data_IF_912697878085
#
_entry.id   IF_912697878085
#
_cell.length_a   1.000
_cell.length_b   1.000
_cell.length_c   1.000
_cell.angle_alpha   90.00
_cell.angle_beta   90.00
_cell.angle_gamma   90.00
#
_symmetry.space_group_name_H-M   'P 1'
#
loop_
_entity.id
_entity.type
_entity.pdbx_description
1 polymer ?
#
# COMPACT_ATOMS: atom_id res chain seq x y z
N UNK A 1 25.48 -7.39 -9.12
CA UNK A 1 23.90 -6.21 -9.54
C UNK A 1 23.42 -5.17 -8.50
N UNK A 2 23.86 -3.92 -9.12
CA UNK A 2 23.76 -2.85 -8.08
C UNK A 2 22.10 -2.71 -8.19
N UNK A 3 21.56 -3.23 -6.76
CA UNK A 3 20.31 -2.89 -6.36
C UNK A 3 20.01 -1.39 -6.57
N UNK A 4 19.08 -0.79 -7.26
CA UNK A 4 18.59 0.74 -7.45
C UNK A 4 17.44 0.24 -6.29
N UNK A 5 17.86 0.57 -4.86
CA UNK A 5 16.95 0.79 -3.56
C UNK A 5 16.49 2.09 -3.76
N UNK A 6 15.05 2.25 -3.26
CA UNK A 6 14.68 3.74 -3.15
C UNK A 6 15.41 4.34 -2.49
N UNK A 7 15.44 5.89 -2.55
CA UNK A 7 15.96 7.02 -1.67
C UNK A 7 15.91 6.82 -0.36
N UNK A 8 14.63 6.89 -0.23
CA UNK A 8 13.84 7.17 1.22
C UNK A 8 13.17 5.42 1.55
N UNK A 9 13.67 5.18 2.65
CA UNK A 9 13.00 4.23 3.27
C UNK A 9 12.64 4.14 4.53
N UNK A 10 11.79 3.76 5.48
CA UNK A 10 10.38 2.84 4.69
C UNK A 10 9.52 4.35 3.87
N UNK A 11 8.68 3.60 2.87
CA UNK A 11 7.69 4.14 2.08
C UNK A 11 6.70 4.21 2.91
N UNK A 12 5.47 5.21 2.84
CA UNK A 12 4.11 4.76 3.58
C UNK A 12 3.07 4.06 2.26
N UNK A 13 3.63 3.07 1.58
CA UNK A 13 3.05 2.17 0.42
C UNK A 13 1.81 1.77 1.24
N UNK A 14 0.81 1.81 0.75
CA UNK A 14 -0.49 1.00 0.98
C UNK A 14 -0.91 1.33 2.56
N UNK A 15 -0.46 2.14 2.96
CA UNK A 15 -0.86 3.16 4.10
C UNK A 15 -2.49 4.15 4.10
N UNK A 16 -2.40 4.69 3.03
CA UNK A 16 -3.57 5.37 2.35
C UNK A 16 -4.13 5.14 1.36
N UNK A 17 -5.35 5.29 1.04
CA UNK A 17 -5.77 5.13 -0.10
C UNK A 17 -5.69 5.54 -1.26
N UNK A 18 -6.34 4.83 -1.94
CA UNK A 18 -5.32 5.03 -3.67
C UNK A 18 -6.05 6.69 -4.15
N UNK A 19 -4.75 7.52 -4.91
CA UNK A 19 -3.95 7.12 -5.39
C UNK A 19 -2.91 7.05 -4.40
N UNK A 20 -2.72 7.90 -3.33
CA UNK A 20 -1.77 8.29 -2.17
C UNK A 20 -1.05 7.16 -1.49
N UNK A 21 -2.21 5.93 -1.43
CA UNK A 21 -1.02 4.45 -0.82
C UNK A 21 0.11 3.89 -1.64
N UNK A 22 0.02 4.44 -2.97
CA UNK A 22 1.34 4.11 -4.02
C UNK A 22 2.20 4.90 -4.22
N UNK A 23 2.03 6.62 -3.78
CA UNK A 23 3.35 7.22 -3.79
C UNK A 23 4.11 7.66 -2.94
N UNK A 24 5.51 7.43 -4.00
CA UNK A 24 6.78 7.90 -3.22
C UNK A 24 7.24 9.39 -2.50
N UNK A 25 7.94 8.98 -1.48
CA UNK A 25 8.56 10.18 -1.13
C UNK A 25 9.82 10.56 -2.03
N UNK A 26 10.60 11.43 -2.70
CA UNK A 26 11.32 11.26 -3.00
C UNK A 26 12.29 12.38 -2.04
N UNK A 27 14.22 11.92 -2.16
CA UNK A 27 14.80 12.26 -1.32
C UNK A 27 15.26 14.18 -1.24
N UNK A 28 14.12 14.93 -1.07
CA UNK A 28 14.04 16.19 -0.73
C UNK A 28 14.43 16.84 1.09
N UNK A 29 14.64 18.64 1.24
CA UNK A 29 14.78 18.30 2.56
C UNK A 29 13.62 18.21 2.88
N UNK A 30 13.60 18.27 4.49
CA UNK A 30 12.38 17.85 5.49
C UNK A 30 11.54 16.57 4.95
N UNK A 31 11.75 16.16 4.14
CA UNK A 31 11.11 14.53 4.07
C UNK A 31 11.30 13.78 5.35
N UNK A 32 12.02 13.40 6.16
CA UNK A 32 12.43 12.72 7.33
C UNK A 32 10.52 12.87 8.02
N UNK A 33 10.57 14.21 8.37
CA UNK A 33 9.60 14.76 9.51
C UNK A 33 8.45 14.19 8.83
N UNK A 34 7.80 13.89 7.01
CA UNK A 34 7.02 14.14 6.39
C UNK A 34 6.62 12.54 6.60
N UNK A 35 7.78 12.14 6.59
CA UNK A 35 7.90 10.21 6.39
C UNK A 35 7.73 10.03 7.68
N UNK A 36 7.75 10.10 8.86
CA UNK A 36 7.79 10.00 10.50
C UNK A 36 6.11 10.22 10.38
N UNK A 37 5.40 11.12 9.93
CA UNK A 37 4.29 11.21 9.94
C UNK A 37 3.45 10.62 9.11
N UNK A 38 3.51 10.39 7.64
CA UNK A 38 3.09 9.46 6.85
C UNK A 38 3.16 8.29 7.46
N UNK A 39 4.39 7.49 7.95
CA UNK A 39 4.14 6.24 8.61
C UNK A 39 2.96 5.88 10.24
N UNK A 40 3.07 7.30 10.83
CA UNK A 40 1.93 6.68 11.63
C UNK A 40 0.32 7.36 10.96
N UNK A 41 0.35 7.42 9.72
CA UNK A 41 -1.19 7.34 9.41
C UNK A 41 -1.83 8.86 9.11
N UNK A 42 -0.43 9.85 9.90
CA UNK A 42 -0.81 11.27 10.24
C UNK A 42 -0.23 12.62 8.67
N UNK A 43 -1.55 13.54 8.79
CA UNK A 43 -0.81 13.99 7.14
C UNK A 43 -0.47 15.34 8.28
N UNK A 44 1.07 15.50 7.57
CA UNK A 44 1.57 16.85 8.23
C UNK A 44 1.34 18.26 7.63
N UNK A 45 0.94 19.33 9.23
CA UNK A 45 0.23 20.48 8.59
C UNK A 45 1.90 21.24 7.66
N UNK A 46 3.07 21.32 8.02
CA UNK A 46 3.86 21.89 7.64
C UNK A 46 4.56 20.94 6.69
N UNK A 47 3.85 20.67 5.38
CA UNK A 47 4.74 19.92 4.28
C UNK A 47 5.26 21.08 3.34
N UNK A 48 6.88 20.52 3.21
CA UNK A 48 7.60 20.87 2.44
C UNK A 48 6.68 21.65 0.68
N UNK A 49 6.95 22.39 0.12
CA UNK A 49 6.27 22.99 -1.11
C UNK A 49 6.86 21.73 -1.86
N UNK A 50 7.76 21.03 -2.14
CA UNK A 50 8.31 19.57 -2.95
C UNK A 50 7.30 18.46 -2.72
N UNK A 51 6.60 18.53 -1.45
CA UNK A 51 6.00 17.59 -1.40
C UNK A 51 4.32 17.87 -1.12
N UNK A 52 4.21 18.69 -1.21
CA UNK A 52 2.43 19.05 -1.12
C UNK A 52 1.83 18.49 -2.54
N UNK A 53 2.17 17.88 -3.42
CA UNK A 53 1.84 16.51 -4.50
C UNK A 53 0.98 15.55 -3.67
N UNK A 54 1.66 15.05 -2.20
CA UNK A 54 1.41 14.27 -1.64
C UNK A 54 -0.39 14.60 -0.84
N UNK A 55 0.02 15.83 0.00
CA UNK A 55 -1.40 16.28 0.57
C UNK A 55 -2.17 16.32 -0.19
N UNK A 56 -2.02 16.77 -1.43
CA UNK A 56 -3.24 17.23 -2.57
C UNK A 56 -3.86 16.04 -2.74
N UNK A 57 -2.84 14.56 -3.52
CA UNK A 57 -3.37 13.57 -3.69
C UNK A 57 -4.00 12.80 -2.31
N UNK A 58 -4.09 12.96 -1.45
CA UNK A 58 -4.88 12.49 0.29
C UNK A 58 -6.30 13.37 -0.34
N UNK A 59 -5.95 14.80 -0.45
CA UNK A 59 -7.61 15.45 -0.39
C UNK A 59 -8.35 14.93 -1.62
N UNK A 60 -7.56 14.37 -2.50
CA UNK A 60 -8.72 14.16 -3.62
C UNK A 60 -8.28 14.84 -4.96
N UNK A 61 -7.74 15.90 -5.03
CA UNK A 61 -7.09 16.82 -6.25
C UNK A 61 -6.14 16.30 -6.63
N UNK A 62 -6.15 15.19 -7.61
CA UNK A 62 -5.15 14.47 -8.44
C UNK A 62 -4.65 15.20 -9.85
N UNK A 63 -5.42 16.32 -10.00
CA UNK A 63 -4.81 17.21 -11.26
C UNK A 63 -4.16 18.23 -10.63
N UNK A 64 -4.21 18.97 -9.42
CA UNK A 64 -3.23 19.57 -8.71
C UNK A 64 -1.98 18.90 -8.32
N UNK A 65 -2.08 17.58 -7.71
CA UNK A 65 -0.55 16.86 -7.59
C UNK A 65 0.14 16.35 -8.32
N UNK A 66 -0.45 16.20 -10.11
CA UNK A 66 -0.19 15.92 -10.90
C UNK A 66 0.88 16.92 -11.43
N UNK A 67 0.21 18.33 -11.30
CA UNK A 67 1.23 19.69 -11.30
C UNK A 67 1.92 19.94 -10.59
N UNK A 68 2.03 19.76 -9.28
CA UNK A 68 2.61 19.61 -8.33
C UNK A 68 4.20 19.34 -8.62
N UNK A 69 4.18 18.30 -9.34
CA UNK A 69 5.67 17.02 -9.75
C UNK A 69 5.80 17.93 -11.04
N UNK A 70 5.28 18.98 -11.69
CA UNK A 70 5.94 19.23 -13.24
C UNK A 70 7.24 19.64 -13.45
N UNK A 71 7.81 20.43 -12.42
CA UNK A 71 9.29 20.83 -12.07
C UNK A 71 10.50 19.77 -11.84
N UNK A 72 9.97 18.71 -11.22
CA UNK A 72 10.67 17.84 -10.55
C UNK A 72 11.21 16.60 -11.67
N UNK A 73 11.94 16.59 -12.24
CA UNK A 73 12.78 15.54 -13.02
C UNK A 73 13.79 14.29 -12.22
N UNK A 74 13.09 13.63 -11.22
CA UNK A 74 13.18 13.26 -10.41
C UNK A 74 12.49 11.53 -10.60
N UNK A 75 13.23 10.39 -10.42
CA UNK A 75 12.65 9.16 -11.19
C UNK A 75 11.45 8.74 -10.29
N UNK A 76 11.77 9.61 -8.85
CA UNK A 76 10.08 9.08 -7.99
C UNK A 76 9.13 9.87 -8.51
N UNK A 77 9.30 11.14 -8.78
CA UNK A 77 8.28 12.21 -9.55
C UNK A 77 7.76 11.79 -10.43
N UNK A 78 9.07 10.77 -11.66
CA UNK A 78 8.34 10.57 -12.39
C UNK A 78 7.12 9.21 -12.64
N UNK A 79 7.26 8.77 -11.68
CA UNK A 79 6.62 7.40 -10.90
C UNK A 79 5.57 7.96 -10.25
N UNK A 80 4.85 9.12 -9.47
CA UNK A 80 4.46 9.66 -8.57
C UNK A 80 3.67 10.45 -9.75
N UNK A 81 3.72 10.92 -11.15
CA UNK A 81 3.28 11.29 -11.91
C UNK A 81 2.33 10.48 -12.71
N UNK A 82 3.21 8.79 -12.74
CA UNK A 82 2.41 7.52 -13.36
C UNK A 82 1.38 7.39 -12.68
N UNK A 83 1.50 7.49 -11.43
CA UNK A 83 0.60 6.72 -10.23
C UNK A 83 -0.70 7.61 -10.44
N UNK A 84 -0.37 8.79 -10.45
CA UNK A 84 -1.56 10.11 -10.69
C UNK A 84 -2.33 9.97 -12.04
N UNK A 85 -1.42 10.23 -13.14
CA UNK A 85 -1.97 10.21 -14.38
C UNK A 85 -1.18 9.15 -15.61
N UNK A 86 -1.59 8.19 -15.64
CA UNK A 86 -0.99 7.40 -17.00
C UNK A 86 -1.54 7.12 -17.99
N UNK A 87 -0.54 6.66 -19.08
CA UNK A 87 -1.00 6.62 -20.20
C UNK A 87 -0.40 4.84 -20.09
N UNK A 88 -0.82 3.66 -21.66
CA UNK A 88 -0.10 2.89 -21.80
C UNK A 88 1.65 3.29 -22.20
N UNK A 89 1.71 4.30 -23.20
CA UNK A 89 2.88 4.83 -23.58
C UNK A 89 3.56 5.27 -22.47
N UNK A 90 3.08 5.74 -21.51
CA UNK A 90 3.79 5.98 -20.00
C UNK A 90 4.77 4.81 -19.65
N UNK A 91 4.02 4.05 -19.49
CA UNK A 91 4.26 2.52 -19.12
C UNK A 91 5.24 2.44 -19.58
N UNK A 92 5.33 2.20 -20.73
CA UNK A 92 6.05 1.51 -22.30
C UNK A 92 7.53 2.20 -21.98
N UNK A 93 7.49 3.39 -21.79
CA UNK A 93 8.48 4.72 -21.92
C UNK A 93 9.14 4.67 -20.43
N UNK A 94 8.46 4.44 -19.15
CA UNK A 94 9.19 4.53 -17.98
C UNK A 94 9.36 3.53 -17.84
N UNK A 95 8.67 2.14 -18.16
CA UNK A 95 9.45 0.48 -17.67
C UNK A 95 10.88 0.16 -18.46
N UNK A 96 11.33 1.10 -19.53
CA UNK A 96 12.63 1.43 -19.91
C UNK A 96 13.34 1.74 -18.93
N UNK A 97 13.50 2.60 -18.23
CA UNK A 97 14.30 4.03 -17.62
C UNK A 97 14.15 2.61 -16.35
N UNK A 98 13.20 2.87 -15.51
CA UNK A 98 13.08 2.10 -14.26
C UNK A 98 14.07 0.76 -14.01
N UNK A 99 14.63 0.85 -12.93
CA UNK A 99 15.30 -0.40 -12.46
C UNK A 99 14.91 -1.08 -11.10
N UNK A 100 15.39 -2.48 -10.58
CA UNK A 100 15.29 -2.36 -9.39
C UNK A 100 13.57 -2.04 -8.63
N UNK A 101 13.66 -2.11 -7.64
CA UNK A 101 12.27 -1.75 -6.60
C UNK A 101 11.61 -0.55 -7.17
N UNK A 102 11.79 0.50 -7.97
CA UNK A 102 10.82 1.20 -8.74
C UNK A 102 10.09 0.98 -10.07
N UNK A 103 11.47 -0.23 -10.48
CA UNK A 103 10.65 -1.03 -11.55
C UNK A 103 9.34 -2.01 -11.41
N UNK A 104 9.86 -2.29 -9.96
CA UNK A 104 8.59 -3.53 -9.78
C UNK A 104 7.14 -2.58 -9.26
N UNK A 105 7.73 -1.79 -8.64
CA UNK A 105 6.78 -0.58 -8.25
C UNK A 105 5.51 0.06 -9.33
N UNK A 106 5.90 0.10 -10.08
CA UNK A 106 5.71 0.24 -11.60
C UNK A 106 5.08 -0.49 -12.30
N UNK A 107 5.50 -1.74 -12.11
CA UNK A 107 4.51 -2.95 -12.53
C UNK A 107 3.30 -3.28 -11.89
N UNK A 108 3.66 -2.79 -10.73
CA UNK A 108 2.29 -2.91 -9.30
C UNK A 108 1.29 -1.83 -9.53
N UNK A 109 1.53 -0.65 -10.28
CA UNK A 109 0.92 0.51 -10.56
C UNK A 109 -0.02 -0.18 -12.02
N UNK A 110 0.71 -0.44 -12.68
CA UNK A 110 0.57 -1.01 -14.05
C UNK A 110 -0.86 -1.76 -14.11
N UNK A 111 -0.41 -2.68 -13.50
CA UNK A 111 -1.45 -3.88 -13.19
C UNK A 111 -2.69 -3.65 -12.23
N UNK A 112 -2.59 -2.92 -11.41
CA UNK A 112 -3.40 -2.17 -10.81
C UNK A 112 -4.91 -1.08 -11.31
N UNK A 113 -4.11 -0.50 -12.51
CA UNK A 113 -5.28 -0.24 -13.61
C UNK A 113 -5.73 -0.88 -14.73
N UNK A 114 -5.00 -1.78 -14.70
CA UNK A 114 -5.37 -3.02 -16.06
C UNK A 114 -4.20 -2.46 -17.48
N UNK A 115 -3.26 -1.85 -17.06
CA UNK A 115 -2.33 -1.93 -18.24
C UNK A 115 -1.55 -3.61 -17.94
N UNK A 116 -1.61 -3.93 -17.43
CA UNK A 116 -0.82 -5.49 -17.30
C UNK A 116 -1.90 -6.37 -16.63
N UNK A 117 -1.92 -7.69 -17.55
CA UNK A 117 -2.99 -8.79 -17.08
C UNK A 117 -2.44 -9.73 -15.80
N UNK A 118 -0.91 -9.70 -16.00
CA UNK A 118 -0.74 -10.43 -14.75
C UNK A 118 0.42 -9.43 -14.13
N UNK A 119 -0.09 -10.16 -12.49
CA UNK A 119 0.88 -9.17 -11.38
C UNK A 119 2.73 -9.21 -11.27
N UNK A 120 3.20 -8.40 -11.06
CA UNK A 120 4.45 -8.13 -11.07
C UNK A 120 5.25 -9.45 -10.78
N UNK A 121 6.83 -9.86 -11.19
CA UNK A 121 7.98 -10.45 -10.72
C UNK A 121 7.93 -10.40 -8.94
N UNK A 122 8.62 -11.80 -8.15
CA UNK A 122 8.56 -10.81 -6.62
C UNK A 122 10.70 -11.08 -6.87
N UNK A 123 11.12 -10.53 -7.15
CA UNK A 123 12.39 -10.78 -7.11
C UNK A 123 13.41 -9.38 -6.65
N UNK A 124 13.38 -8.52 -6.73
CA UNK A 124 14.07 -7.40 -6.99
C UNK A 124 13.27 -6.19 -5.80
N UNK A 125 12.85 -6.50 -4.79
CA UNK A 125 12.12 -5.53 -3.72
C UNK A 125 11.97 -6.32 -2.41
N UNK A 126 11.99 -5.38 -1.07
CA UNK A 126 12.13 -6.29 -0.17
C UNK A 126 11.36 -5.20 0.56
N UNK A 127 10.95 -5.73 1.91
CA UNK A 127 9.97 -4.88 3.21
C UNK A 127 8.65 -4.79 2.81
N UNK A 128 8.67 -3.73 2.65
CA UNK A 128 6.94 -2.79 2.64
C UNK A 128 7.26 -2.95 0.35
N UNK A 129 8.54 -2.87 0.08
CA UNK A 129 8.17 -3.08 -1.37
C UNK A 129 7.66 -4.27 -1.72
N UNK A 130 8.03 -5.00 -1.35
CA UNK A 130 7.76 -6.82 -1.08
C UNK A 130 6.23 -7.04 -1.16
N UNK A 131 6.08 -6.73 0.38
CA UNK A 131 4.60 -6.75 0.71
C UNK A 131 3.56 -6.14 0.08
N UNK A 132 4.08 -5.40 -0.68
CA UNK A 132 2.75 -4.52 -1.57
C UNK A 132 2.96 -5.06 -3.41
N UNK A 133 3.54 -6.13 -3.24
CA UNK A 133 3.78 -6.97 -5.07
C UNK A 133 3.17 -7.93 -4.21
N UNK A 134 2.87 -8.84 -2.93
CA UNK A 134 2.56 -9.71 -2.61
C UNK A 134 1.24 -9.42 -2.70
N UNK A 135 0.66 -8.56 -1.98
CA UNK A 135 -0.61 -8.24 -1.89
C UNK A 135 -0.89 -8.03 -3.20
N UNK A 136 -0.78 -7.71 -4.24
CA UNK A 136 -1.06 -7.80 -5.69
C UNK A 136 -1.44 -9.22 -6.43
N UNK A 137 -0.10 -9.88 -5.95
CA UNK A 137 -0.79 -11.34 -5.96
C UNK A 137 -1.64 -11.77 -5.28
N UNK A 138 -2.01 -11.85 -4.38
CA UNK A 138 -2.95 -11.67 -2.98
C UNK A 138 -4.62 -11.47 -4.02
N UNK A 139 -4.79 -10.32 -4.43
CA UNK A 139 -5.48 -9.54 -5.01
C UNK A 139 -6.20 -10.57 -6.36
N UNK A 140 -4.80 -10.97 -7.52
CA UNK A 140 -5.15 -11.60 -8.46
C UNK A 140 -5.83 -13.28 -8.35
N UNK A 141 -5.01 -13.87 -7.05
CA UNK A 141 -5.69 -14.97 -6.56
C UNK A 141 -7.37 -15.10 -5.87
N UNK A 142 -7.51 -14.09 -5.47
CA UNK A 142 -8.89 -13.85 -5.72
C UNK A 142 -9.74 -13.50 -6.21
N UNK A 143 -9.16 -13.13 -7.98
CA UNK A 143 -9.85 -13.02 -8.74
C UNK A 143 -10.17 -13.93 -9.64
N UNK A 144 -9.64 -15.36 -9.39
CA UNK A 144 -9.51 -16.13 -9.74
C UNK A 144 -10.27 -17.24 -9.00
N UNK A 145 -10.27 -16.58 -7.47
CA UNK A 145 -11.57 -17.81 -7.09
C UNK A 145 -10.43 -18.40 -6.24
N UNK A 146 -9.32 -18.14 -5.81
CA UNK A 146 -8.32 -18.81 -5.12
C UNK A 146 -7.97 -18.27 -4.05
N UNK A 147 -8.89 -18.42 -3.22
CA UNK A 147 -9.17 -17.87 -1.61
C UNK A 147 -8.25 -19.12 -0.47
N UNK A 148 -7.35 -20.02 -0.50
CA UNK A 148 -6.48 -20.68 -0.37
C UNK A 148 -4.90 -20.18 -0.55
N UNK A 149 -4.44 -19.97 -2.09
CA UNK A 149 -3.82 -19.27 -2.16
C UNK A 149 -3.59 -17.60 -1.90
N UNK A 150 -4.74 -16.74 -2.08
CA UNK A 150 -4.53 -15.51 -1.15
C UNK A 150 -4.17 -15.28 0.38
N UNK A 151 -4.95 -16.37 0.84
CA UNK A 151 -4.79 -16.88 2.66
C UNK A 151 -2.71 -16.82 2.62
N UNK A 152 -2.68 -17.62 1.91
CA UNK A 152 -1.04 -17.79 1.70
C UNK A 152 -0.20 -16.56 1.71
N UNK A 153 -0.53 -15.55 0.99
CA UNK A 153 0.12 -14.56 0.16
C UNK A 153 -0.48 -13.94 0.83
N UNK A 154 -1.29 -13.12 1.87
CA UNK A 154 -1.46 -12.29 2.87
C UNK A 154 -0.97 -12.18 4.15
N UNK A 155 -0.83 -13.91 4.65
CA UNK A 155 0.12 -14.23 5.68
C UNK A 155 1.44 -13.65 5.34
N UNK A 156 2.27 -14.10 4.28
CA UNK A 156 3.25 -13.69 4.02
C UNK A 156 3.94 -12.02 3.60
N UNK A 157 2.80 -11.47 3.29
CA UNK A 157 2.50 -9.99 3.04
C UNK A 157 2.44 -8.93 4.63
N UNK A 158 1.83 -9.84 5.20
CA UNK A 158 1.85 -9.04 6.75
C UNK A 158 3.05 -9.04 7.58
N UNK A 159 3.65 -10.54 7.41
CA UNK A 159 4.68 -10.94 8.25
C UNK A 159 6.09 -10.27 7.81
N UNK A 160 6.36 -9.63 6.39
CA UNK A 160 7.49 -9.19 5.55
C UNK A 160 7.24 -7.79 6.00
N UNK A 161 6.14 -7.37 6.49
CA UNK A 161 6.48 -5.69 6.92
C UNK A 161 5.19 -5.07 8.37
N UNK A 162 5.19 -6.29 8.84
CA UNK A 162 4.95 -6.11 10.30
C UNK A 162 5.80 -5.17 11.18
N UNK A 163 6.83 -4.81 11.02
CA UNK A 163 7.72 -4.13 11.96
C UNK A 163 8.63 -3.28 10.82
N UNK A 164 8.00 -2.94 9.97
CA UNK A 164 8.73 -1.64 9.46
C UNK A 164 7.36 -0.83 8.86
N UNK A 165 6.70 -1.31 8.76
CA UNK A 165 5.17 -0.43 8.22
C UNK A 165 4.17 -1.53 8.85
N UNK A 166 4.04 -0.84 10.50
CA UNK A 166 2.48 -1.61 10.98
C UNK A 166 1.18 -1.30 10.62
N UNK A 167 1.23 0.06 10.07
CA UNK A 167 -0.46 0.40 9.65
C UNK A 167 -0.58 -0.75 8.03
N UNK A 168 0.36 -0.40 7.37
CA UNK A 168 -0.07 -1.51 5.99
C UNK A 168 0.24 -2.88 6.18
N UNK A 169 1.01 -3.42 7.02
CA UNK A 169 0.51 -4.68 8.16
C UNK A 169 -0.99 -4.52 8.18
N UNK A 170 -1.68 -4.06 9.48
CA UNK A 170 -2.85 -3.78 9.93
C UNK A 170 -4.28 -3.67 8.75
N UNK A 171 -3.91 -3.39 7.69
CA UNK A 171 -4.47 -3.57 6.45
C UNK A 171 -4.81 -4.38 6.05
N UNK A 172 -3.67 -5.26 5.98
CA UNK A 172 -3.32 -6.50 4.70
C UNK A 172 -4.13 -7.84 5.81
N UNK A 173 -3.61 -7.57 7.28
CA UNK A 173 -4.15 -8.36 8.58
C UNK A 173 -5.80 -8.77 8.37
N UNK A 174 -6.29 -7.08 8.03
CA UNK A 174 -7.78 -6.91 8.01
C UNK A 174 -8.16 -7.61 6.92
N UNK A 175 -7.37 -7.13 5.39
CA UNK A 175 -8.13 -8.33 4.38
C UNK A 175 -7.51 -9.51 4.31
N UNK A 176 -6.53 -10.16 5.11
CA UNK A 176 -6.51 -11.31 5.49
C UNK A 176 -7.89 -12.13 6.44
N UNK A 177 -8.50 -11.36 7.27
CA UNK A 177 -9.50 -12.07 8.40
C UNK A 177 -10.63 -11.92 7.51
N UNK A 178 -10.95 -10.34 6.79
CA UNK A 178 -11.90 -11.00 5.59
C UNK A 178 -12.42 -12.05 4.76
N UNK A 179 -10.88 -12.44 4.07
CA UNK A 179 -10.45 -13.50 3.33
C UNK A 179 -11.19 -15.15 4.04
N UNK A 180 -10.68 -15.08 4.88
CA UNK A 180 -10.48 -16.09 5.76
C UNK A 180 -12.27 -16.26 6.12
N UNK A 181 -12.89 -15.15 7.06
CA UNK A 181 -14.05 -15.31 6.84
C UNK A 181 -15.00 -15.78 5.94
N UNK A 182 -14.88 -14.56 4.15
CA UNK A 182 -15.38 -15.30 3.31
C UNK A 182 -15.51 -16.65 3.14
N UNK A 183 -14.22 -17.14 3.07
CA UNK A 183 -14.07 -18.78 2.32
C UNK A 183 -14.10 -19.97 3.63
N UNK A 184 -14.30 -19.48 4.64
CA UNK A 184 -14.42 -20.68 5.74
C UNK A 184 -15.60 -20.15 6.53
N UNK A 185 -16.10 -19.53 6.75
CA UNK A 185 -17.14 -18.93 7.98
C UNK A 185 -16.22 -18.25 8.86
N UNK A 186 -17.12 -17.94 10.35
CA UNK A 186 -16.61 -17.39 11.35
C UNK A 186 -16.01 -18.35 12.43
N UNK A 187 -14.62 -18.25 12.71
CA UNK A 187 -13.71 -19.31 13.43
C UNK A 187 -13.62 -17.78 14.18
N UNK A 188 -12.78 -18.55 15.97
CA UNK A 188 -11.87 -17.50 16.68
C UNK A 188 -10.26 -17.41 16.24
N UNK A 189 -9.71 -17.71 15.23
CA UNK A 189 -8.66 -17.19 14.59
C UNK A 189 -9.11 -15.64 13.84
N UNK A 190 -10.23 -15.41 13.66
CA UNK A 190 -10.43 -14.34 13.11
C UNK A 190 -10.63 -13.31 14.15
N UNK A 191 -10.78 -13.41 15.11
CA UNK A 191 -10.93 -12.68 16.38
C UNK A 191 -9.31 -12.40 17.19
N UNK A 192 -8.56 -12.94 16.85
CA UNK A 192 -7.21 -12.72 16.78
C UNK A 192 -6.49 -12.00 15.52
N UNK A 193 -6.95 -11.87 14.53
CA UNK A 193 -6.56 -11.40 13.26
C UNK A 193 -7.29 -9.44 13.58
N UNK A 194 -8.32 -9.34 13.70
CA UNK A 194 -8.62 -8.22 13.99
C UNK A 194 -8.58 -7.46 14.92
N UNK A 195 -8.21 -8.21 16.13
CA UNK A 195 -7.52 -8.01 17.38
C UNK A 195 -5.63 -7.59 17.26
N UNK A 196 -5.21 -8.40 16.52
CA UNK A 196 -3.82 -7.90 16.21
C UNK A 196 -4.00 -6.37 15.28
N UNK A 197 -4.93 -6.21 14.08
CA UNK A 197 -4.46 -5.19 13.28
C UNK A 197 -5.48 -4.02 14.43
N UNK A 198 -6.05 -4.03 15.16
CA UNK A 198 -6.63 -2.96 15.65
C UNK A 198 -5.65 -2.30 16.80
N UNK A 199 -4.90 -3.51 17.43
CA UNK A 199 -3.45 -3.37 17.88
C UNK A 199 -2.67 -2.14 17.37
N UNK A 200 -2.31 -2.97 16.00
CA UNK A 200 -1.35 -1.83 15.35
C UNK A 200 -1.85 -0.73 14.56
N UNK A 201 -2.99 -0.20 14.42
CA UNK A 201 -4.12 0.89 14.27
C UNK A 201 -3.74 2.14 15.37
N UNK A 202 -3.78 1.30 16.83
CA UNK A 202 -3.78 2.18 17.92
C UNK A 202 -3.79 3.33 18.19
N UNK A 203 -2.57 3.60 18.05
CA UNK A 203 -1.15 4.91 17.77
C UNK A 203 -1.73 6.38 16.42
N UNK A 204 -2.65 5.42 15.20
CA UNK A 204 -2.42 5.87 14.32
C UNK A 204 -3.65 7.19 14.27
N UNK A 205 -3.60 7.88 13.17
CA UNK A 205 -4.66 9.05 12.91
C UNK A 205 -5.81 8.41 12.09
N UNK A 206 -5.47 6.60 11.70
CA UNK A 206 -6.51 6.15 10.98
C UNK A 206 -8.16 6.12 11.35
N UNK A 207 -8.37 6.62 11.66
CA UNK A 207 -9.94 6.55 12.74
C UNK A 207 -10.96 5.39 11.95
N UNK A 208 -10.95 5.69 10.65
CA UNK A 208 -12.08 5.11 9.78
C UNK A 208 -11.31 4.05 9.41
N UNK A 209 -10.49 3.41 9.29
CA UNK A 209 -9.87 1.75 9.08
C UNK A 209 -9.77 1.32 10.82
N UNK A 210 -9.61 2.15 11.76
CA UNK A 210 -9.91 1.37 12.98
C UNK A 210 -11.32 1.12 13.53
N UNK A 211 -11.98 2.11 12.57
CA UNK A 211 -13.25 1.80 12.82
C UNK A 211 -13.68 0.34 12.58
N UNK A 212 -13.36 0.32 10.85
CA UNK A 212 -13.64 -0.50 10.07
C UNK A 212 -13.16 -1.97 10.64
N UNK A 213 -12.45 -2.07 11.41
CA UNK A 213 -11.30 -3.59 11.86
C UNK A 213 -12.48 -3.68 13.02
N UNK A 214 -12.88 -2.84 13.95
CA UNK A 214 -13.73 -3.31 15.53
C UNK A 214 -15.38 -3.53 14.74
N UNK A 215 -15.66 -2.79 13.57
CA UNK A 215 -17.15 -2.84 12.96
C UNK A 215 -16.75 -5.05 12.23
N UNK A 216 -15.90 -5.02 11.52
CA UNK A 216 -15.56 -6.50 11.56
C UNK A 216 -15.69 -7.36 12.35
N UNK A 217 -14.98 -7.35 13.32
CA UNK A 217 -14.60 -7.92 15.02
C UNK A 217 -16.10 -8.39 15.61
N UNK A 218 -16.91 -7.17 15.70
CA UNK A 218 -18.25 -7.38 16.16
C UNK A 218 -18.93 -8.70 15.37
N UNK A 219 -19.09 -8.17 13.87
CA UNK A 219 -19.43 -9.03 12.82
C UNK A 219 -19.17 -10.44 13.58
N UNK A 220 -17.82 -10.86 13.53
CA UNK A 220 -17.32 -12.11 13.92
C UNK A 220 -18.02 -12.68 14.85
N UNK A 221 -17.96 -11.57 16.54
CA UNK A 221 -18.47 -12.27 17.97
C UNK A 221 -19.68 -12.23 17.31
N UNK A 222 -20.80 -11.64 16.79
CA UNK A 222 -21.86 -11.78 16.61
C UNK A 222 -22.62 -13.34 15.88
N UNK A 223 -21.62 -13.45 14.45
CA UNK A 223 -22.33 -14.83 13.89
C UNK A 223 -21.70 -16.12 14.95
N UNK A 224 -20.34 -15.78 16.13
CA UNK A 224 -19.83 -17.06 16.95
C UNK A 224 -20.80 -17.09 17.91
N UNK A 225 -21.45 -16.07 18.31
CA UNK A 225 -22.59 -16.23 18.94
C UNK A 225 -24.17 -17.07 18.69
N UNK A 226 -24.59 -17.01 17.65
CA UNK A 226 -25.37 -17.35 16.78
C UNK A 226 -25.84 -18.77 15.82
N UNK A 227 -24.13 -19.39 15.90
CA UNK A 227 -23.76 -20.90 15.58
C UNK A 227 -23.92 -21.59 16.73
#
# INVERSE_FOLDING_TARGET
MTQSTLAVNPQPLGIFPLPAGYLLLPPVEGVADVQSALMQGQIPDNCPESLAFFRLALNGDIDAAYRALAADDSLEAAYNRFVLKSSPEDYATLRRIFKGELRQLLDVAAYTIGYLAMPPRRRDAQGECLALIIMTHATDALERDDGARAIELLTEAADLCRTISPLFAAQIIGTLAQTKYTYYGPDFTLVQLYQEAIKLLQSSSLAETRAEMWLNLGIVYHDLSSG
#
